data_IF_365078511789
#
_entry.id   IF_365078511789
#
_cell.length_a   1.000
_cell.length_b   1.000
_cell.length_c   1.000
_cell.angle_alpha   90.00
_cell.angle_beta   90.00
_cell.angle_gamma   90.00
#
_symmetry.space_group_name_H-M   'P 1'
#
loop_
_entity.id
_entity.type
_entity.pdbx_description
1 polymer ?
#
# COMPACT_ATOMS: atom_id res chain seq x y z
N UNK A 1 12.53 -32.78 8.05
CA UNK A 1 12.87 -31.24 8.30
C UNK A 1 12.28 -30.53 7.34
N UNK A 2 10.95 -29.80 7.78
CA UNK A 2 10.12 -28.91 6.65
C UNK A 2 10.73 -27.88 6.58
N UNK A 3 11.24 -27.56 5.53
CA UNK A 3 12.02 -26.13 5.44
C UNK A 3 10.73 -24.87 5.05
N UNK A 4 10.56 -23.73 5.71
CA UNK A 4 9.81 -22.72 5.99
C UNK A 4 9.72 -21.83 4.81
N UNK A 5 8.94 -22.04 3.79
CA UNK A 5 8.96 -21.17 2.78
C UNK A 5 8.58 -19.34 3.27
N UNK A 6 9.58 -18.72 3.10
CA UNK A 6 9.25 -17.22 3.46
C UNK A 6 8.20 -16.74 2.39
N UNK A 7 6.87 -16.43 2.81
CA UNK A 7 5.82 -16.24 2.39
C UNK A 7 6.10 -14.17 1.88
N UNK A 8 6.70 -13.33 0.99
CA UNK A 8 6.74 -11.82 0.77
C UNK A 8 5.15 -11.37 -0.27
N UNK A 9 4.88 -10.26 0.76
CA UNK A 9 3.91 -9.61 -0.03
C UNK A 9 4.01 -8.01 -0.58
N UNK A 10 3.36 -7.68 -1.17
CA UNK A 10 4.08 -6.18 -2.07
C UNK A 10 2.69 -5.83 -1.68
N UNK A 11 2.17 -4.45 -1.05
CA UNK A 11 1.06 -3.92 -1.15
C UNK A 11 1.74 -2.41 -1.70
N UNK A 12 1.00 -2.11 -3.10
CA UNK A 12 1.34 -1.08 -4.11
C UNK A 12 0.56 0.11 -3.85
N UNK A 13 1.18 1.28 -3.97
CA UNK A 13 -0.12 2.38 -4.03
C UNK A 13 0.73 3.67 -4.07
N UNK A 14 0.09 4.66 -4.31
CA UNK A 14 0.11 6.38 -4.61
C UNK A 14 1.10 6.68 -3.28
N UNK A 15 -0.03 6.40 -2.01
CA UNK A 15 -0.13 6.98 -0.62
C UNK A 15 0.16 8.38 -0.24
N UNK A 16 -0.77 9.19 -1.09
CA UNK A 16 -0.68 10.36 -1.12
C UNK A 16 -2.07 11.14 -0.50
N UNK A 17 -2.29 11.27 0.61
CA UNK A 17 -1.43 10.54 1.77
C UNK A 17 -1.96 8.87 1.94
N UNK A 18 -0.88 8.63 3.53
CA UNK A 18 -1.22 7.15 3.54
C UNK A 18 -2.44 7.42 4.56
N UNK A 19 -3.43 6.25 4.67
CA UNK A 19 -4.91 6.95 5.30
C UNK A 19 -4.36 5.40 5.85
N UNK A 20 -5.91 5.96 7.08
CA UNK A 20 -5.75 5.02 7.99
C UNK A 20 -6.48 3.20 7.38
N UNK A 21 -7.70 3.42 6.29
CA UNK A 21 -7.88 2.32 5.56
C UNK A 21 -6.51 1.68 4.71
N UNK A 22 -5.58 2.16 4.66
CA UNK A 22 -4.39 1.41 3.93
C UNK A 22 -3.71 0.69 4.84
N UNK A 23 -3.22 1.64 6.49
CA UNK A 23 -3.19 1.00 7.33
C UNK A 23 -3.78 -0.36 7.89
N UNK A 24 -4.92 -0.11 8.06
CA UNK A 24 -5.78 -1.28 7.87
C UNK A 24 -5.72 -2.75 7.31
N UNK A 25 -5.06 -2.18 6.07
CA UNK A 25 -5.12 -3.41 4.94
C UNK A 25 -3.14 -3.82 5.34
N UNK A 26 -2.48 -2.86 5.82
CA UNK A 26 -1.20 -3.53 6.43
C UNK A 26 -1.58 -4.27 7.49
N UNK A 27 -1.70 -3.86 8.39
CA UNK A 27 -2.16 -4.85 9.54
C UNK A 27 -2.46 -6.06 9.24
N UNK A 28 -3.33 -6.27 8.16
CA UNK A 28 -4.00 -7.55 7.75
C UNK A 28 -2.81 -8.29 7.50
N UNK A 29 -2.57 -7.92 6.21
CA UNK A 29 -1.00 -8.02 5.72
C UNK A 29 -0.08 -8.66 6.64
N UNK A 30 0.30 -8.02 7.49
CA UNK A 30 1.59 -8.29 8.34
C UNK A 30 1.35 -9.63 9.19
N UNK A 31 -0.17 -9.58 9.58
CA UNK A 31 -0.59 -11.17 10.41
C UNK A 31 -0.66 -12.13 9.43
N UNK A 32 -0.61 -12.03 8.22
CA UNK A 32 -0.71 -13.62 6.95
C UNK A 32 0.76 -13.62 6.48
N UNK A 33 1.32 -12.81 6.50
CA UNK A 33 3.03 -12.71 5.34
C UNK A 33 4.18 -12.98 6.31
N UNK A 34 4.74 -13.49 5.79
CA UNK A 34 6.50 -13.06 6.72
C UNK A 34 6.80 -11.63 6.47
N UNK A 35 6.90 -11.07 5.48
CA UNK A 35 7.48 -9.91 4.80
C UNK A 35 6.48 -9.58 3.72
N UNK A 36 6.02 -7.90 4.44
CA UNK A 36 5.12 -6.72 3.82
C UNK A 36 6.03 -5.99 3.34
N UNK A 37 5.71 -5.71 1.89
CA UNK A 37 6.60 -4.48 1.35
C UNK A 37 5.40 -3.59 1.00
N UNK A 38 5.29 -2.27 1.94
CA UNK A 38 4.89 -1.27 1.03
C UNK A 38 5.46 -0.75 0.01
N UNK A 39 4.92 -0.76 -0.80
CA UNK A 39 5.64 0.34 -2.11
C UNK A 39 4.75 1.47 -2.59
N UNK A 40 5.40 2.43 -2.50
CA UNK A 40 5.32 3.97 -2.51
C UNK A 40 5.60 3.95 -4.36
N UNK A 41 4.74 3.89 -4.86
CA UNK A 41 4.88 3.88 -6.28
C UNK A 41 4.62 5.36 -6.67
N UNK A 42 5.99 6.08 -7.63
CA UNK A 42 5.69 7.43 -8.15
C UNK A 42 6.05 7.17 -10.11
N UNK A 43 4.88 8.16 -10.33
CA UNK A 43 4.83 8.23 -11.70
C UNK A 43 5.76 9.59 -11.90
N UNK A 44 6.69 10.00 -12.83
CA UNK A 44 7.12 11.12 -12.80
C UNK A 44 6.37 12.04 -13.48
N UNK A 45 5.71 11.80 -14.20
CA UNK A 45 4.67 12.60 -15.45
C UNK A 45 3.15 12.72 -14.28
N UNK A 46 3.26 12.69 -13.13
CA UNK A 46 2.14 13.01 -12.41
C UNK A 46 3.04 13.45 -10.52
N UNK A 47 2.39 15.22 -10.53
CA UNK A 47 2.69 15.45 -9.11
C UNK A 47 2.02 14.72 -7.70
N UNK A 48 2.87 14.90 -6.89
CA UNK A 48 2.43 14.41 -5.87
C UNK A 48 1.86 15.39 -4.81
N UNK A 49 1.56 15.47 -3.79
CA UNK A 49 1.49 16.56 -3.04
C UNK A 49 2.15 16.25 -1.75
N UNK A 50 2.45 15.17 -1.44
CA UNK A 50 3.53 15.17 -0.30
C UNK A 50 4.88 14.32 -1.17
N UNK A 51 5.35 14.69 -0.83
CA UNK A 51 6.78 14.16 -1.11
C UNK A 51 7.22 12.75 -0.92
N UNK A 52 7.25 11.67 -1.82
CA UNK A 52 7.76 10.31 -1.50
C UNK A 52 8.20 9.88 -0.08
N UNK A 53 9.72 10.54 -0.32
CA UNK A 53 10.67 10.40 1.04
C UNK A 53 10.11 10.67 2.43
N UNK A 54 9.12 11.89 2.56
CA UNK A 54 8.45 12.08 3.40
C UNK A 54 7.55 11.00 3.77
N UNK A 55 6.48 10.38 3.03
CA UNK A 55 5.75 9.93 3.31
C UNK A 55 6.15 8.54 3.52
N UNK A 56 7.15 8.13 2.93
CA UNK A 56 7.95 6.96 3.42
C UNK A 56 8.42 7.03 4.91
N UNK A 57 9.00 7.66 5.24
CA UNK A 57 9.43 7.93 7.10
C UNK A 57 8.34 8.03 7.87
N UNK A 58 7.15 8.50 7.36
CA UNK A 58 5.55 8.72 8.04
C UNK A 58 5.02 7.40 8.04
N UNK A 59 5.55 6.65 6.94
CA UNK A 59 4.83 5.15 7.25
C UNK A 59 5.62 4.10 8.21
N UNK A 60 7.03 4.62 7.95
CA UNK A 60 7.87 3.62 8.75
C UNK A 60 7.72 3.97 10.48
N UNK A 61 7.11 5.21 10.42
CA UNK A 61 7.28 5.38 12.10
C UNK A 61 5.86 4.89 12.42
N UNK A 62 4.50 5.09 11.77
CA UNK A 62 3.24 4.34 11.88
C UNK A 62 3.51 2.98 12.06
N UNK A 63 4.92 1.94 11.48
CA UNK A 63 4.50 0.89 11.40
C UNK A 63 5.34 0.15 12.51
N UNK A 64 6.43 1.38 12.58
CA UNK A 64 7.47 0.93 13.81
C UNK A 64 6.63 1.07 15.55
N UNK A 65 5.58 2.25 15.52
CA UNK A 65 4.89 2.32 16.69
C UNK A 65 3.65 0.99 17.07
N UNK A 66 3.60 0.46 15.61
CA UNK A 66 2.65 -0.99 16.12
C UNK A 66 3.48 -1.60 16.14
N UNK A 67 4.65 -1.86 16.34
CA UNK A 67 5.41 -2.89 16.34
C UNK A 67 5.19 -4.05 15.26
N UNK A 68 5.01 -3.70 13.62
CA UNK A 68 4.75 -4.23 13.02
C UNK A 68 6.52 -4.85 12.22
N UNK A 69 7.14 -5.08 12.40
CA UNK A 69 8.39 -5.77 12.22
C UNK A 69 8.68 -6.32 11.12
N UNK A 70 7.87 -6.45 10.52
CA UNK A 70 7.88 -7.45 9.59
C UNK A 70 7.29 -6.53 8.31
N UNK A 71 6.93 -5.68 8.06
CA UNK A 71 6.91 -4.62 7.40
C UNK A 71 7.85 -3.46 6.77
N UNK A 72 8.38 -3.30 5.22
CA UNK A 72 9.00 -2.50 5.18
C UNK A 72 8.20 -1.28 4.54
N UNK A 73 9.17 -0.24 3.88
CA UNK A 73 8.78 0.58 2.75
C UNK A 73 9.49 1.10 1.67
N UNK A 74 9.06 1.07 0.81
CA UNK A 74 10.10 1.23 -0.77
C UNK A 74 9.34 2.28 -1.06
N UNK A 75 10.09 2.82 -2.09
CA UNK A 75 9.75 3.76 -3.45
C UNK A 75 10.17 3.69 -4.34
N UNK A 76 9.92 3.26 -5.38
CA UNK A 76 10.14 2.91 -6.43
C UNK A 76 9.62 3.50 -8.05
N UNK A 77 10.13 4.02 -9.01
CA UNK A 77 9.50 4.42 -9.99
C UNK A 77 9.48 2.69 -11.41
N UNK A 78 8.68 2.75 -11.35
CA UNK A 78 8.66 1.57 -12.47
C UNK A 78 7.36 0.45 -12.37
N UNK A 79 7.26 -0.37 -13.21
CA UNK A 79 6.59 -1.73 -13.23
C UNK A 79 6.80 -3.07 -11.78
N UNK A 80 5.88 -2.38 -11.02
CA UNK A 80 5.52 -3.33 -9.71
C UNK A 80 6.04 -4.59 -9.78
N UNK A 81 5.01 -5.28 -10.86
CA UNK A 81 5.04 -6.42 -11.00
C UNK A 81 6.76 -6.94 -11.64
N UNK A 82 7.35 -6.07 -12.33
CA UNK A 82 8.89 -6.11 -12.15
C UNK A 82 9.77 -6.28 -10.70
N UNK A 83 9.26 -5.25 -10.45
CA UNK A 83 9.87 -5.30 -8.72
C UNK A 83 9.94 -6.37 -7.73
N UNK A 84 8.15 -7.45 -7.89
CA UNK A 84 8.06 -8.07 -7.13
C UNK A 84 9.03 -9.33 -7.62
N UNK A 85 9.16 -9.54 -9.26
CA UNK A 85 9.79 -10.61 -9.92
C UNK A 85 11.42 -10.69 -9.03
N UNK A 86 12.30 -9.64 -9.65
CA UNK A 86 13.17 -9.21 -9.17
C UNK A 86 13.74 -9.18 -7.45
N UNK A 87 12.75 -9.31 -6.35
CA UNK A 87 12.85 -9.36 -4.99
C UNK A 87 12.22 -10.65 -4.26
N UNK A 88 11.50 -11.42 -5.50
CA UNK A 88 11.31 -12.81 -4.89
C UNK A 88 10.02 -13.04 -4.40
N UNK A 89 8.85 -11.66 -4.35
CA UNK A 89 8.26 -11.19 -3.96
C UNK A 89 6.35 -12.05 -4.56
N UNK A 90 5.96 -13.09 -3.80
CA UNK A 90 4.72 -13.81 -4.18
C UNK A 90 3.29 -13.27 -4.58
N UNK A 91 3.51 -12.84 -3.21
CA UNK A 91 2.25 -11.95 -3.51
C UNK A 91 1.73 -10.38 -3.65
N UNK A 92 0.35 -9.97 -4.39
CA UNK A 92 0.55 -8.91 -4.56
C UNK A 92 -0.80 -8.39 -4.07
N UNK A 93 -0.79 -7.63 -3.28
CA UNK A 93 -1.68 -7.20 -1.91
C UNK A 93 -2.88 -5.86 -2.48
N UNK A 94 -4.03 -6.05 -2.89
CA UNK A 94 -4.67 -4.65 -3.11
C UNK A 94 -6.33 -4.98 -1.98
N UNK A 95 -6.38 -3.42 -1.91
CA UNK A 95 -8.14 -3.41 -0.92
C UNK A 95 -9.26 -3.00 -1.92
N UNK A 96 -10.26 -4.15 -1.55
CA UNK A 96 -11.73 -3.86 -2.39
C UNK A 96 -12.52 -3.00 -1.48
N UNK A 97 -13.38 -2.50 -2.21
CA UNK A 97 -14.50 -1.82 -1.81
C UNK A 97 -15.25 -2.19 -2.06
N UNK A 98 -15.51 -2.57 -3.14
CA UNK A 98 -17.20 -3.04 -4.46
C UNK A 98 -16.82 -3.52 -5.82
N UNK A 99 -17.64 -4.13 -6.31
CA UNK A 99 -17.17 -4.94 -7.71
C UNK A 99 -16.96 -3.96 -8.54
N UNK A 100 -16.69 -2.65 -8.53
CA UNK A 100 -16.24 -1.78 -9.79
C UNK A 100 -14.55 -2.07 -9.40
N UNK A 101 -14.25 -1.82 -7.93
CA UNK A 101 -12.74 -2.11 -7.77
C UNK A 101 -12.26 -3.59 -7.92
N UNK A 102 -13.06 -4.75 -7.61
CA UNK A 102 -12.29 -5.89 -8.03
C UNK A 102 -12.40 -6.15 -10.07
N UNK A 103 -13.10 -5.51 -10.49
CA UNK A 103 -13.48 -5.83 -12.04
C UNK A 103 -12.35 -5.08 -12.53
N UNK A 104 -12.00 -3.72 -11.58
CA UNK A 104 -10.53 -2.88 -12.27
C UNK A 104 -8.83 -3.96 -11.68
N UNK A 105 -9.43 -4.30 -10.62
CA UNK A 105 -8.17 -4.85 -9.95
C UNK A 105 -7.53 -6.28 -10.94
N UNK A 106 -8.96 -6.51 -11.71
CA UNK A 106 -8.57 -8.31 -12.43
C UNK A 106 -8.23 -8.03 -13.79
N UNK A 107 -8.48 -6.46 -14.36
CA UNK A 107 -8.15 -6.34 -15.82
C UNK A 107 -6.47 -6.17 -15.55
N UNK A 108 -5.85 -5.72 -14.39
CA UNK A 108 -4.53 -5.34 -14.11
C UNK A 108 -3.80 -6.43 -13.25
N UNK A 109 -4.77 -7.21 -13.04
CA UNK A 109 -3.97 -8.52 -12.40
C UNK A 109 -3.46 -9.57 -13.38
N UNK A 110 -4.60 -9.39 -14.69
CA UNK A 110 -4.49 -10.31 -15.90
C UNK A 110 -3.08 -9.73 -16.52
N UNK A 111 -2.99 -8.72 -16.44
CA UNK A 111 -1.43 -7.60 -17.41
C UNK A 111 -0.36 -7.95 -16.64
N UNK A 112 -0.63 -7.47 -15.13
CA UNK A 112 0.64 -7.83 -14.26
C UNK A 112 1.51 -9.67 -14.49
N UNK A 113 0.32 -10.87 -14.61
CA UNK A 113 0.84 -12.25 -14.83
C UNK A 113 1.25 -12.33 -16.06
N UNK A 114 1.06 -11.53 -17.08
CA UNK A 114 2.09 -11.43 -18.26
C UNK A 114 3.41 -10.91 -17.97
N UNK A 115 3.60 -10.38 -17.23
CA UNK A 115 5.04 -9.73 -16.58
C UNK A 115 5.77 -10.83 -15.72
N UNK A 116 4.41 -10.94 -14.80
CA UNK A 116 4.85 -12.07 -13.80
C UNK A 116 4.09 -12.79 -13.42
N UNK A 117 4.40 -14.08 -14.03
CA UNK A 117 3.56 -15.16 -14.32
C UNK A 117 3.11 -15.85 -12.62
N UNK A 118 4.10 -15.95 -11.89
CA UNK A 118 4.27 -15.94 -10.58
C UNK A 118 3.85 -15.77 -9.78
N UNK A 119 3.27 -14.28 -9.93
CA UNK A 119 2.20 -13.43 -8.94
C UNK A 119 0.78 -13.79 -8.51
N UNK A 120 0.56 -14.44 -7.60
CA UNK A 120 -0.63 -14.39 -7.16
C UNK A 120 -1.28 -12.86 -6.58
N UNK A 121 -2.14 -12.91 -6.50
CA UNK A 121 -3.08 -11.81 -6.01
C UNK A 121 -3.72 -12.25 -5.09
N UNK A 122 -3.90 -10.95 -3.70
CA UNK A 122 -4.35 -11.40 -2.45
C UNK A 122 -5.18 -10.04 -2.27
N UNK A 123 -6.71 -10.27 -1.87
CA UNK A 123 -7.69 -9.28 -2.05
C UNK A 123 -8.34 -8.97 -0.57
N UNK A 124 -8.15 -7.70 0.47
CA UNK A 124 -8.78 -8.00 1.35
C UNK A 124 -9.65 -7.06 1.26
N UNK A 125 -10.94 -7.53 2.57
CA UNK A 125 -12.20 -6.03 2.41
C UNK A 125 -11.95 -4.99 2.91
N UNK A 126 -11.44 -3.68 2.11
CA UNK A 126 -11.55 -2.68 2.48
C UNK A 126 -12.33 -2.17 3.73
N UNK A 127 -12.24 -1.59 5.12
CA UNK A 127 -12.92 -1.67 5.83
C UNK A 127 -13.00 -0.10 6.42
N UNK A 128 -14.14 0.50 6.35
CA UNK A 128 -14.15 2.32 6.71
C UNK A 128 -13.55 2.89 5.36
N UNK A 129 -14.33 2.74 4.10
CA UNK A 129 -13.87 3.21 2.80
C UNK A 129 -14.33 4.87 2.89
N UNK A 130 -14.94 5.34 3.78
CA UNK A 130 -15.76 6.89 3.20
C UNK A 130 -15.05 7.49 2.62
N UNK A 131 -13.44 7.27 3.19
CA UNK A 131 -12.29 8.45 3.03
C UNK A 131 -11.24 7.96 2.41
N UNK A 132 -11.08 8.18 0.94
CA UNK A 132 -9.92 8.10 0.09
C UNK A 132 -8.84 8.72 -0.12
N UNK A 133 -7.80 8.81 -0.05
CA UNK A 133 -6.88 10.02 -0.09
C UNK A 133 -6.84 10.74 -0.72
N UNK A 134 -7.93 10.60 -1.99
CA UNK A 134 -8.22 12.02 -2.83
C UNK A 134 -9.27 13.10 -1.83
N UNK A 135 -10.35 12.06 -1.18
CA UNK A 135 -11.04 13.02 -0.17
C UNK A 135 -9.97 13.55 0.64
N UNK A 136 -9.93 12.87 1.61
CA UNK A 136 -8.71 13.39 2.22
C UNK A 136 -7.95 14.71 1.77
N UNK A 137 -7.39 14.75 0.70
CA UNK A 137 -6.42 15.96 0.29
C UNK A 137 -7.77 17.29 0.15
N UNK A 138 -8.60 16.53 -0.44
CA UNK A 138 -9.45 17.66 -1.27
C UNK A 138 -10.13 18.55 0.73
N UNK A 139 -10.78 17.52 1.41
CA UNK A 139 -11.08 18.08 2.97
C UNK A 139 -9.78 19.09 3.53
N UNK A 140 -8.80 18.46 3.16
CA UNK A 140 -7.54 19.27 4.19
C UNK A 140 -7.72 20.71 3.19
N UNK A 141 -7.63 20.52 1.59
CA UNK A 141 -7.87 22.13 1.30
C UNK A 141 -8.86 23.00 1.42
N UNK A 142 -9.53 22.45 2.24
CA UNK A 142 -10.41 23.41 2.80
C UNK A 142 -10.63 23.75 4.14
N UNK A 143 -9.85 23.13 4.56
CA UNK A 143 -9.49 23.65 6.02
C UNK A 143 -9.78 22.70 6.83
N UNK A 144 -10.76 21.96 6.61
CA UNK A 144 -11.21 20.57 7.65
C UNK A 144 -10.07 19.95 8.17
N UNK A 145 -10.69 19.68 9.72
CA UNK A 145 -9.38 18.51 10.19
C UNK A 145 -10.12 17.12 9.77
N UNK A 146 -8.43 16.93 9.51
CA UNK A 146 -8.41 15.43 8.35
C UNK A 146 -7.69 14.37 9.38
N UNK A 147 -7.37 14.64 10.62
CA UNK A 147 -6.74 14.05 11.90
C UNK A 147 -7.17 12.50 12.22
N UNK A 148 -8.68 12.30 12.20
CA UNK A 148 -9.25 11.17 12.67
C UNK A 148 -9.32 10.15 11.22
N UNK A 149 -8.50 10.43 9.79
CA UNK A 149 -8.84 9.36 8.85
C UNK A 149 -7.39 9.29 8.50
N UNK A 150 -6.01 9.96 9.59
CA UNK A 150 -4.72 9.16 9.34
C UNK A 150 -3.84 9.27 10.38
N UNK A 151 -3.01 8.08 9.95
CA UNK A 151 -2.24 7.66 11.32
C UNK A 151 -1.23 8.89 11.91
N UNK A 152 -1.13 9.34 13.16
CA UNK A 152 -0.75 10.54 13.46
C UNK A 152 0.49 10.85 13.09
N UNK A 153 1.76 10.16 12.36
CA UNK A 153 3.13 10.63 11.78
C UNK A 153 2.51 11.45 10.68
N UNK A 154 1.84 10.48 9.53
CA UNK A 154 1.23 11.51 8.42
C UNK A 154 0.30 12.39 8.77
N UNK A 155 -0.35 12.28 9.75
CA UNK A 155 -1.51 13.33 10.00
C UNK A 155 -0.17 14.97 9.87
N UNK A 156 0.76 15.04 10.87
CA UNK A 156 2.04 15.40 11.15
C UNK A 156 3.00 16.44 10.20
N UNK A 157 2.65 15.57 9.32
CA UNK A 157 3.38 16.00 7.58
C UNK A 157 2.59 16.82 6.43
N UNK A 158 1.27 17.07 7.00
CA UNK A 158 0.66 17.52 6.42
C UNK A 158 0.59 19.11 5.86
#
# INVERSE_FOLDING_TARGET
MEKHIIKKAIYPGSFDPFTNGHLDIVKKSAALFDEVYVLIGINATKKRAIPSEEMKAAIEATVRELELDNVRVVVFEGLVAQYAAANGIQYMIRGLRNNMDYNYEENIAEVNKLINPAMEYVYFRAENVAVSSSMVKELHSYGQDVSVYLPKPVFDIL
#
